data_IF_700588239430
#
_entry.id   IF_700588239430
#
_cell.length_a   1.000
_cell.length_b   1.000
_cell.length_c   1.000
_cell.angle_alpha   90.00
_cell.angle_beta   90.00
_cell.angle_gamma   90.00
#
_symmetry.space_group_name_H-M   'P 1'
#
loop_
_entity.id
_entity.type
_entity.pdbx_description
1 polymer ?
#
# COMPACT_ATOMS: atom_id res chain seq x y z
N UNK A 1 12.48 -14.04 4.94
CA UNK A 1 10.43 -14.84 5.57
C UNK A 1 9.85 -13.27 5.30
N UNK A 2 8.98 -12.98 4.05
CA UNK A 2 8.16 -11.74 4.07
C UNK A 2 6.92 -11.87 5.18
N UNK A 3 6.79 -10.96 6.02
CA UNK A 3 5.55 -11.28 6.98
C UNK A 3 4.06 -10.40 6.73
N UNK A 4 3.35 -10.88 6.48
CA UNK A 4 2.10 -10.68 5.89
C UNK A 4 1.29 -9.92 7.54
N UNK A 5 1.03 -8.82 7.60
CA UNK A 5 0.53 -7.77 8.59
C UNK A 5 -0.71 -7.34 8.45
N UNK A 6 -1.61 -8.40 9.18
CA UNK A 6 -2.78 -7.62 9.77
C UNK A 6 -4.28 -7.45 8.59
N UNK A 7 -5.40 -7.41 8.85
CA UNK A 7 -6.64 -6.84 8.25
C UNK A 7 -6.84 -5.75 8.07
N UNK A 8 -6.40 -4.59 6.83
CA UNK A 8 -6.44 -3.51 6.70
C UNK A 8 -7.91 -3.11 7.11
N UNK A 9 -8.83 -2.73 7.75
CA UNK A 9 -9.76 -2.28 7.49
C UNK A 9 -9.97 -1.01 6.99
N UNK A 10 -9.95 -0.96 5.65
CA UNK A 10 -10.36 0.40 4.83
C UNK A 10 -12.12 1.02 5.26
N UNK A 11 -12.11 1.94 5.88
CA UNK A 11 -13.26 2.60 6.16
C UNK A 11 -13.36 3.34 5.05
N UNK A 12 -13.80 2.86 3.49
CA UNK A 12 -14.23 3.20 2.32
C UNK A 12 -13.77 4.64 2.25
N UNK A 13 -12.37 4.50 1.22
CA UNK A 13 -13.09 5.79 0.43
C UNK A 13 -13.08 5.37 -0.83
N UNK A 14 -14.80 5.63 -1.48
CA UNK A 14 -15.55 5.12 -2.75
C UNK A 14 -15.22 6.32 -3.65
N UNK A 15 -14.02 6.86 -3.36
CA UNK A 15 -13.52 8.19 -4.51
C UNK A 15 -12.39 7.23 -5.06
N UNK A 16 -11.60 6.04 -4.83
CA UNK A 16 -10.45 5.43 -5.43
C UNK A 16 -10.79 4.23 -5.75
N UNK A 17 -10.40 4.00 -6.68
CA UNK A 17 -10.65 2.53 -7.76
C UNK A 17 -9.86 1.46 -7.80
N UNK A 18 -9.11 1.64 -6.28
CA UNK A 18 -8.89 0.91 -6.04
C UNK A 18 -9.82 -0.54 -5.50
N UNK A 19 -9.71 -1.77 -5.99
CA UNK A 19 -11.05 -2.65 -5.77
C UNK A 19 -10.35 -3.82 -4.31
N UNK A 20 -9.05 -3.66 -4.49
CA UNK A 20 -8.77 -4.63 -3.69
C UNK A 20 -7.12 -4.38 -3.06
N UNK A 21 -6.66 -4.30 -1.58
CA UNK A 21 -5.57 -4.96 -1.20
C UNK A 21 -5.16 -5.84 -0.79
N UNK A 22 -3.89 -6.24 -1.88
CA UNK A 22 -3.72 -7.84 -1.52
C UNK A 22 -2.29 -7.53 -0.03
N UNK A 23 -1.77 -7.03 -0.05
CA UNK A 23 -0.28 -6.83 0.31
C UNK A 23 -0.10 -5.49 1.27
N UNK A 24 0.42 -5.27 2.47
CA UNK A 24 1.11 -4.18 3.04
C UNK A 24 1.80 -4.81 3.66
N UNK A 25 3.23 -4.97 3.20
CA UNK A 25 4.68 -5.67 3.88
C UNK A 25 5.44 -4.97 3.74
N UNK A 26 6.70 -5.16 5.10
CA UNK A 26 7.69 -4.95 5.06
C UNK A 26 9.13 -6.02 4.58
N UNK A 27 9.58 -5.69 3.82
CA UNK A 27 11.04 -6.81 3.45
C UNK A 27 11.77 -6.01 3.13
N UNK A 28 13.16 -5.96 3.60
CA UNK A 28 14.55 -5.65 3.28
C UNK A 28 14.29 -3.83 3.36
N UNK A 29 13.97 -3.49 4.72
CA UNK A 29 13.47 -2.10 4.76
C UNK A 29 12.51 -1.09 3.73
N UNK A 30 11.79 -2.32 2.79
CA UNK A 30 11.07 -1.94 1.52
C UNK A 30 9.71 -2.06 2.19
N UNK A 31 9.06 -1.60 1.93
CA UNK A 31 7.47 -1.66 2.00
C UNK A 31 6.91 -1.95 0.46
N UNK A 32 6.38 -3.00 0.43
CA UNK A 32 5.25 -3.45 -0.79
C UNK A 32 3.91 -3.04 -0.55
N UNK A 33 3.41 -2.82 -0.96
CA UNK A 33 2.13 -2.57 -1.33
C UNK A 33 1.05 -2.81 -2.92
N UNK A 34 0.64 -3.87 -2.27
CA UNK A 34 -0.33 -4.53 -3.56
C UNK A 34 -1.40 -4.18 -3.52
N UNK A 35 -1.88 -3.98 -4.82
CA UNK A 35 -3.75 -3.61 -5.11
C UNK A 35 -3.57 -4.15 -6.11
N UNK A 36 -5.47 -4.08 -6.58
CA UNK A 36 -6.13 -4.55 -7.03
C UNK A 36 -7.02 -3.45 -7.87
N UNK A 37 -7.09 -3.04 -9.30
CA UNK A 37 -8.22 -1.90 -9.30
C UNK A 37 -9.78 -2.68 -10.07
N UNK A 38 -10.63 -2.06 -10.26
CA UNK A 38 -11.56 -2.42 -11.12
C UNK A 38 -11.08 -2.61 -12.83
N UNK A 39 -11.45 -3.98 -13.41
CA UNK A 39 -11.22 -4.65 -14.92
C UNK A 39 -11.53 -3.29 -16.08
N UNK A 40 -11.20 -2.35 -15.79
CA UNK A 40 -10.97 -1.08 -16.72
C UNK A 40 -10.09 -0.21 -17.11
N UNK A 41 -9.71 -0.14 -18.17
CA UNK A 41 -8.67 1.02 -18.50
C UNK A 41 -8.36 2.31 -17.80
N UNK A 42 -9.76 2.66 -17.46
CA UNK A 42 -10.01 4.33 -16.81
C UNK A 42 -9.60 4.09 -15.32
N UNK A 43 -10.17 3.40 -14.54
CA UNK A 43 -10.29 2.99 -13.17
C UNK A 43 -8.72 2.48 -12.94
N UNK A 44 -7.40 1.44 -13.92
CA UNK A 44 -6.48 1.31 -13.91
C UNK A 44 -5.74 2.79 -14.00
N UNK A 45 -6.10 3.71 -15.07
CA UNK A 45 -5.37 4.75 -15.09
C UNK A 45 -5.58 5.52 -14.23
N UNK A 46 -6.59 5.98 -13.03
CA UNK A 46 -6.75 6.40 -11.97
C UNK A 46 -6.26 6.08 -10.93
N UNK A 47 -6.22 5.18 -10.72
CA UNK A 47 -4.82 4.46 -9.38
C UNK A 47 -3.44 4.42 -9.72
N UNK A 48 -3.20 4.46 -10.90
CA UNK A 48 -1.96 4.96 -11.64
C UNK A 48 -1.34 6.39 -11.26
N UNK A 49 -2.43 7.00 -11.60
CA UNK A 49 -1.94 8.60 -11.00
C UNK A 49 -2.28 8.90 -10.21
N UNK A 50 -2.85 8.26 -9.21
CA UNK A 50 -3.00 8.57 -7.44
C UNK A 50 -1.87 8.60 -6.89
N UNK A 51 -1.10 6.88 -7.28
CA UNK A 51 0.37 6.99 -6.59
C UNK A 51 1.56 7.88 -7.00
N UNK A 52 1.49 8.11 -8.04
CA UNK A 52 2.68 8.98 -8.95
C UNK A 52 2.50 10.28 -8.84
N UNK A 53 1.39 10.94 -8.88
CA UNK A 53 1.10 12.34 -8.53
C UNK A 53 0.85 12.22 -6.52
N UNK A 54 0.34 12.17 -6.11
CA UNK A 54 -0.60 12.50 -4.29
C UNK A 54 1.01 11.31 -3.71
N UNK A 55 1.53 12.04 -2.43
CA UNK A 55 2.24 11.45 -1.96
C UNK A 55 1.03 10.77 -0.28
N UNK A 56 1.53 9.19 -0.46
CA UNK A 56 0.94 8.32 0.27
C UNK A 56 1.43 8.20 1.81
N UNK A 57 0.38 8.51 2.27
CA UNK A 57 0.13 8.83 3.94
C UNK A 57 -0.44 7.73 4.63
N UNK A 58 0.25 7.07 5.45
CA UNK A 58 -0.34 5.85 6.32
C UNK A 58 -0.74 6.59 7.88
N UNK A 59 -1.79 6.15 8.73
CA UNK A 59 -2.04 7.04 9.35
C UNK A 59 -2.02 5.79 10.63
N UNK A 60 -1.27 6.03 11.68
CA UNK A 60 -1.05 4.70 12.85
C UNK A 60 -1.37 5.61 14.00
N UNK A 61 -2.21 5.14 14.61
CA UNK A 61 -3.30 5.51 16.00
C UNK A 61 -2.98 7.00 16.35
N UNK A 62 -3.26 7.76 15.04
CA UNK A 62 -3.37 9.24 15.14
C UNK A 62 -2.24 10.07 14.11
N UNK A 63 -0.75 9.35 14.39
CA UNK A 63 0.36 9.55 13.63
C UNK A 63 0.55 9.25 12.01
N UNK A 64 0.83 10.48 11.58
CA UNK A 64 1.09 10.60 10.14
C UNK A 64 2.70 9.90 9.85
N UNK A 65 2.42 9.13 8.53
CA UNK A 65 3.74 8.32 8.07
C UNK A 65 3.73 8.61 6.76
N UNK A 66 4.58 9.41 5.87
CA UNK A 66 4.66 9.71 4.44
C UNK A 66 5.37 8.97 3.84
N UNK A 67 4.83 8.06 3.12
CA UNK A 67 5.63 6.73 2.17
C UNK A 67 6.04 7.48 1.17
N UNK A 68 5.78 8.68 0.59
CA UNK A 68 5.92 9.32 -0.91
C UNK A 68 4.99 8.52 -1.87
N UNK A 69 5.48 9.06 -3.39
CA UNK A 69 4.94 8.48 -4.49
C UNK A 69 5.62 7.52 -5.02
N UNK A 70 4.52 6.54 -5.61
CA UNK A 70 5.46 5.69 -5.90
C UNK A 70 5.00 5.20 -7.74
N UNK A 71 5.63 4.89 -8.45
CA UNK A 71 5.42 4.09 -10.03
C UNK A 71 4.97 2.55 -9.90
N UNK A 72 3.84 2.28 -10.18
CA UNK A 72 3.65 0.23 -10.55
C UNK A 72 4.98 0.00 -10.92
N UNK A 73 5.34 -1.39 -10.27
CA UNK A 73 5.96 -2.21 -10.93
C UNK A 73 4.69 -3.35 -10.89
N UNK A 74 5.18 -3.47 -12.91
CA UNK A 74 4.65 -4.89 -13.36
C UNK A 74 5.00 -5.77 -12.94
N UNK A 75 3.62 -6.60 -11.78
CA UNK A 75 4.26 -8.08 -11.25
C UNK A 75 4.98 -9.21 -12.56
N UNK A 76 5.95 -9.55 -12.32
CA UNK A 76 6.63 -10.28 -13.23
C UNK A 76 6.37 -11.32 -14.06
N UNK A 77 5.22 -11.91 -13.60
CA UNK A 77 4.24 -13.51 -13.97
C UNK A 77 3.28 -12.63 -14.64
N UNK A 78 2.90 -11.54 -15.34
CA UNK A 78 1.63 -10.74 -16.19
C UNK A 78 2.20 -9.90 -16.75
N UNK A 79 2.58 -11.20 -18.11
CA UNK A 79 3.23 -9.86 -19.71
C UNK A 79 1.92 -9.75 -19.93
N UNK A 80 0.64 -9.59 -19.56
CA UNK A 80 -0.25 -8.95 -19.80
C UNK A 80 -0.46 -7.53 -19.52
N UNK A 81 -0.58 -6.36 -20.60
CA UNK A 81 -1.38 -5.39 -20.17
C UNK A 81 -2.22 -4.79 -19.70
N UNK A 82 -3.39 -5.77 -19.74
CA UNK A 82 -4.61 -5.79 -18.83
C UNK A 82 -4.61 -6.25 -17.46
N UNK A 83 -3.70 -6.53 -17.27
CA UNK A 83 -3.03 -6.79 -15.39
C UNK A 83 -3.73 -5.74 -14.91
N UNK A 84 -4.99 -5.38 -14.21
CA UNK A 84 -5.03 -4.51 -12.90
C UNK A 84 -4.60 -4.33 -11.58
N UNK A 85 -3.69 -5.39 -11.40
CA UNK A 85 -2.88 -5.23 -10.17
C UNK A 85 -1.86 -4.88 -10.50
N UNK A 86 -1.05 -4.23 -9.16
CA UNK A 86 0.15 -3.36 -9.46
C UNK A 86 0.66 -3.79 -7.42
N UNK A 87 1.92 -3.77 -7.99
CA UNK A 87 3.01 -4.08 -6.65
C UNK A 87 3.27 -2.14 -6.99
N UNK A 88 3.40 -1.42 -5.52
CA UNK A 88 3.78 -0.23 -5.17
C UNK A 88 5.34 -0.98 -4.50
N UNK A 89 6.20 0.19 -4.40
CA UNK A 89 7.31 0.18 -3.59
C UNK A 89 7.62 1.44 -2.71
N UNK A 90 7.61 1.23 -1.43
CA UNK A 90 8.29 2.19 -1.22
C UNK A 90 9.89 2.10 -0.31
N UNK A 91 10.58 2.82 -0.09
CA UNK A 91 11.65 2.81 0.50
C UNK A 91 12.59 4.14 1.04
N UNK A 92 11.90 4.41 2.03
CA UNK A 92 12.07 6.01 2.79
C UNK A 92 12.16 5.78 4.29
N UNK A 93 12.52 6.75 4.85
CA UNK A 93 12.57 6.55 6.85
C UNK A 93 11.80 6.61 7.21
N UNK A 94 10.45 7.07 6.51
CA UNK A 94 8.60 6.64 7.06
C UNK A 94 9.02 4.90 7.34
N UNK A 95 9.09 4.76 5.92
CA UNK A 95 9.08 2.97 6.05
C UNK A 95 9.64 2.37 6.94
N UNK A 96 11.13 2.50 7.17
CA UNK A 96 11.70 1.84 8.43
C UNK A 96 10.94 1.70 9.94
N UNK A 97 10.10 3.37 10.12
CA UNK A 97 9.42 3.31 11.45
C UNK A 97 8.24 2.86 11.60
N UNK A 98 7.27 2.45 10.16
CA UNK A 98 6.28 1.80 10.56
C UNK A 98 6.47 0.24 10.42
N UNK A 99 7.91 0.05 9.61
CA UNK A 99 8.56 -1.57 10.28
C UNK A 99 8.66 -1.91 11.47
N UNK A 100 9.30 -0.92 12.21
CA UNK A 100 9.43 -1.42 13.72
C UNK A 100 8.05 -1.36 14.25
N UNK A 101 7.26 -0.54 13.85
CA UNK A 101 6.12 -0.88 14.72
C UNK A 101 4.95 -2.08 13.95
N UNK A 102 5.39 -2.25 12.82
CA UNK A 102 4.66 -3.76 12.29
C UNK A 102 5.22 -4.71 13.17
N UNK A 103 6.81 -4.82 13.31
CA UNK A 103 7.06 -5.66 14.49
C UNK A 103 6.69 -5.69 15.59
N UNK A 104 6.76 -4.59 16.56
CA UNK A 104 6.00 -4.63 17.73
C UNK A 104 4.22 -5.13 17.63
N UNK A 105 3.79 -5.16 16.92
CA UNK A 105 2.74 -5.52 16.50
C UNK A 105 2.60 -6.57 17.07
N UNK A 106 3.33 -7.61 15.85
CA UNK A 106 3.21 -8.73 15.90
C UNK A 106 3.92 -9.46 16.92
N UNK A 107 5.30 -9.34 18.04
CA UNK A 107 5.59 -9.82 18.97
C UNK A 107 4.26 -9.81 20.10
N UNK A 108 3.31 -8.33 20.44
CA UNK A 108 2.74 -8.00 21.53
C UNK A 108 1.40 -8.20 20.94
N UNK A 109 1.16 -8.61 19.55
CA UNK A 109 -0.63 -9.05 19.15
C UNK A 109 -1.37 -7.86 19.66
N UNK A 110 -0.85 -6.69 19.67
CA UNK A 110 -1.53 -5.70 19.87
C UNK A 110 -1.69 -4.75 18.47
N UNK A 111 -3.09 -5.35 18.48
CA UNK A 111 -3.72 -4.42 16.88
C UNK A 111 -3.46 -2.68 17.20
N UNK A 112 -3.29 -2.08 15.78
CA UNK A 112 -3.69 -0.41 15.47
C UNK A 112 -4.05 -0.85 14.62
N UNK A 113 -5.16 0.64 14.34
CA UNK A 113 -5.67 1.48 13.40
C UNK A 113 -4.97 1.75 12.79
N UNK A 114 -5.10 1.61 11.18
CA UNK A 114 -4.41 2.20 9.97
C UNK A 114 -5.66 2.49 8.64
N UNK A 115 -5.35 4.18 8.48
CA UNK A 115 -5.79 4.89 7.44
C UNK A 115 -5.51 5.02 6.70
N UNK A 116 -5.13 4.78 4.99
CA UNK A 116 -4.72 5.24 4.33
C UNK A 116 -4.86 6.60 3.78
N UNK A 117 -4.37 7.67 3.25
CA UNK A 117 -4.44 8.31 2.46
C UNK A 117 -3.74 8.61 1.50
N UNK A 118 -4.06 9.78 0.74
CA UNK A 118 -3.22 10.37 -0.76
C UNK A 118 -3.73 11.78 -1.18
N UNK A 119 -2.66 12.96 -0.40
CA UNK A 119 -2.75 13.92 -0.11
C UNK A 119 -2.14 14.39 -1.23
#
# INVERSE_FOLDING_TARGET
>A
MGHHFGELNNEQNNVIDIEKIWCFLLYDGIIFFDVSTKPNKESRQKVIDLFQNKDFWVIIDNKKYNLGKSTPTQYPNTSNSENYAFEFKYKNHDTQKIGILLQQMQQTGQQKNFCLNWE
#
